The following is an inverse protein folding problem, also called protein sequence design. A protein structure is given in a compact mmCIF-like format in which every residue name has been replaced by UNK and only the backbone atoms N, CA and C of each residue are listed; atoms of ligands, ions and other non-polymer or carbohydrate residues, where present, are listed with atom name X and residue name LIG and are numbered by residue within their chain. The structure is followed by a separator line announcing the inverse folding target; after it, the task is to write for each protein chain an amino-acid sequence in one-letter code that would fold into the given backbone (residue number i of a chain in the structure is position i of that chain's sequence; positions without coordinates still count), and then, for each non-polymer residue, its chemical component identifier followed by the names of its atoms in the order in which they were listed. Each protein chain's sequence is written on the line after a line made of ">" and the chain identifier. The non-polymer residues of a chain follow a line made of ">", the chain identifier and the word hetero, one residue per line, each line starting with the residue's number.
data_IF_885944114862
#
_entry.id   IF_885944114862
#
_cell.length_a   1.000
_cell.length_b   1.000
_cell.length_c   1.000
_cell.angle_alpha   90.00
_cell.angle_beta   90.00
_cell.angle_gamma   90.00
#
_symmetry.space_group_name_H-M   'P 1'
#
loop_
_entity.id
_entity.type
_entity.pdbx_description
1 polymer ?
#
# COMPACT_ATOMS: atom_id res chain seq x y z
N UNK A 1 -4.49 10.50 -1.14
CA UNK A 1 -3.15 9.81 -0.57
C UNK A 1 -3.84 8.06 -0.28
N UNK A 2 -2.96 7.40 -0.88
CA UNK A 2 -2.86 5.78 -0.98
C UNK A 2 -1.91 5.43 -0.36
N UNK A 3 -1.87 4.57 1.14
CA UNK A 3 -0.77 4.22 1.87
C UNK A 3 -0.83 3.26 1.83
N UNK A 4 0.88 2.21 1.74
CA UNK A 4 0.78 0.96 0.89
C UNK A 4 1.38 0.13 2.36
N UNK A 5 0.82 -0.20 2.79
CA UNK A 5 1.55 -1.15 4.49
C UNK A 5 1.63 -2.85 4.26
N UNK A 6 3.09 -2.99 4.52
CA UNK A 6 3.10 -4.59 3.94
C UNK A 6 3.38 -5.14 5.97
N UNK A 7 2.46 -6.11 5.46
CA UNK A 7 2.04 -6.77 7.14
C UNK A 7 2.85 -8.67 6.68
N UNK A 8 3.42 -8.58 7.79
CA UNK A 8 4.39 -10.41 7.87
C UNK A 8 4.90 -10.71 8.56
N UNK A 9 4.84 -11.88 8.76
CA UNK A 9 5.20 -12.37 10.41
C UNK A 9 6.93 -12.79 10.22
N UNK A 10 7.73 -12.24 10.89
CA UNK A 10 9.45 -12.46 10.96
C UNK A 10 9.31 -13.96 11.39
N UNK A 11 10.77 -14.52 11.51
CA UNK A 11 11.42 -15.92 12.17
C UNK A 11 11.11 -16.46 13.19
N UNK A 12 10.63 -14.79 14.44
CA UNK A 12 10.56 -15.37 15.75
C UNK A 12 8.99 -15.16 15.84
N UNK A 13 8.45 -15.24 14.96
CA UNK A 13 6.35 -15.29 14.84
C UNK A 13 5.91 -13.80 15.73
N UNK A 14 6.98 -13.18 15.51
CA UNK A 14 6.24 -11.34 15.21
C UNK A 14 5.84 -10.46 14.32
N UNK A 15 4.70 -10.32 14.57
CA UNK A 15 3.95 -9.77 13.14
C UNK A 15 4.79 -7.93 13.20
N UNK A 16 5.38 -8.30 11.66
CA UNK A 16 5.59 -6.75 11.45
C UNK A 16 4.90 -5.86 11.03
N UNK A 17 4.61 -4.82 10.40
CA UNK A 17 4.13 -3.73 9.82
C UNK A 17 5.35 -2.76 9.22
N UNK A 18 4.68 -2.92 7.82
CA UNK A 18 5.93 -1.14 7.45
C UNK A 18 5.57 -1.08 6.14
N UNK A 19 5.52 0.48 6.85
CA UNK A 19 5.02 1.25 5.80
C UNK A 19 6.29 1.25 4.52
N UNK A 20 5.72 0.91 2.98
CA UNK A 20 6.18 0.84 1.91
C UNK A 20 6.33 1.92 1.45
N UNK A 21 5.18 2.87 0.95
CA UNK A 21 4.82 4.32 0.40
C UNK A 21 3.74 4.85 0.78
N UNK A 22 3.97 6.14 0.33
CA UNK A 22 2.86 6.93 0.76
C UNK A 22 2.32 7.80 -0.66
N UNK A 23 1.40 7.26 -1.63
CA UNK A 23 1.09 7.92 -2.88
C UNK A 23 0.59 8.80 -3.08
N UNK A 24 0.32 10.26 -3.29
CA UNK A 24 -0.58 10.90 -3.87
C UNK A 24 -1.66 10.56 -4.84
N UNK A 25 -2.75 10.60 -4.22
CA UNK A 25 -3.93 10.03 -5.43
C UNK A 25 -4.21 11.47 -6.04
N UNK A 26 -4.11 11.83 -7.35
CA UNK A 26 -5.17 12.62 -8.06
C UNK A 26 -6.17 11.93 -8.83
N UNK A 27 -7.47 13.34 -8.72
CA UNK A 27 -8.91 13.05 -9.15
C UNK A 27 -9.77 12.07 -8.62
N UNK A 28 -10.68 11.52 -9.54
CA UNK A 28 -11.45 10.41 -9.09
C UNK A 28 -10.75 9.41 -7.70
N UNK A 29 -11.51 9.09 -6.92
CA UNK A 29 -10.92 7.99 -5.38
C UNK A 29 -11.85 6.66 -5.85
N UNK A 30 -12.34 6.10 -6.91
CA UNK A 30 -13.25 5.22 -7.13
C UNK A 30 -12.21 3.86 -7.21
N UNK A 31 -12.28 2.64 -6.88
CA UNK A 31 -11.74 1.62 -6.69
C UNK A 31 -11.03 1.33 -7.66
N UNK A 32 -11.34 1.74 -9.17
CA UNK A 32 -9.99 1.11 -10.44
C UNK A 32 -9.32 1.92 -10.40
N UNK A 33 -9.48 3.08 -9.80
CA UNK A 33 -8.28 4.11 -10.11
C UNK A 33 -7.39 4.19 -8.43
N UNK A 34 -7.78 3.29 -7.36
CA UNK A 34 -6.72 3.46 -6.71
C UNK A 34 -6.40 1.98 -7.10
N UNK A 35 -6.53 0.80 -7.49
CA UNK A 35 -6.06 -0.26 -7.82
C UNK A 35 -5.01 -0.19 -8.98
N UNK A 36 -4.88 0.80 -10.16
CA UNK A 36 -4.16 1.07 -11.15
C UNK A 36 -2.87 1.69 -10.31
N UNK A 37 -3.55 2.79 -9.38
CA UNK A 37 -2.06 3.25 -8.88
C UNK A 37 -1.64 2.48 -7.83
N UNK A 38 -2.26 2.04 -7.26
CA UNK A 38 -1.44 0.95 -6.46
C UNK A 38 -0.38 -0.15 -7.35
N UNK A 39 -1.27 -0.49 -8.40
CA UNK A 39 0.00 -1.27 -9.70
C UNK A 39 0.83 -0.55 -9.69
N UNK A 40 1.01 0.38 -10.25
CA UNK A 40 1.96 1.74 -11.17
C UNK A 40 3.39 2.01 -9.78
N UNK A 41 2.51 1.55 -8.57
CA UNK A 41 3.53 2.01 -7.48
C UNK A 41 4.37 0.65 -7.30
N UNK A 42 3.91 -0.53 -7.35
CA UNK A 42 4.80 -1.96 -7.46
C UNK A 42 6.41 -2.06 -8.60
#
# INVERSE_FOLDING_TARGET
>A
FLSITAHYIDSDWNLKDVLVDFVYLAGSHLGENIAQVFMESL
#
